data_IF_765893162859
#
_entry.id   IF_765893162859
#
_cell.length_a   1.000
_cell.length_b   1.000
_cell.length_c   1.000
_cell.angle_alpha   90.00
_cell.angle_beta   90.00
_cell.angle_gamma   90.00
#
_symmetry.space_group_name_H-M   'P 1'
#
loop_
_entity.id
_entity.type
_entity.pdbx_description
1 polymer ?
#
# COMPACT_ATOMS: atom_id res chain seq x y z
N UNK A 1 50.86 17.39 -67.68
CA UNK A 1 50.95 18.37 -66.51
C UNK A 1 49.58 18.17 -65.45
N UNK A 2 50.12 17.48 -64.40
CA UNK A 2 49.17 16.73 -63.50
C UNK A 2 48.64 17.64 -63.12
N UNK A 3 47.23 18.70 -63.24
CA UNK A 3 46.54 19.06 -62.48
C UNK A 3 46.14 18.31 -60.87
N UNK A 4 46.56 19.10 -60.46
CA UNK A 4 46.37 18.78 -58.56
C UNK A 4 44.96 18.90 -58.50
N UNK A 5 43.45 18.46 -57.94
CA UNK A 5 42.78 18.80 -56.90
C UNK A 5 42.81 19.81 -56.26
N UNK A 6 41.88 21.09 -55.90
CA UNK A 6 41.55 21.45 -54.78
C UNK A 6 41.81 21.24 -53.55
N UNK A 7 43.18 21.16 -52.93
CA UNK A 7 43.43 20.65 -51.19
C UNK A 7 42.53 21.25 -50.82
N UNK A 8 41.07 20.65 -50.11
CA UNK A 8 40.10 21.19 -49.01
C UNK A 8 41.13 21.40 -48.32
N UNK A 9 40.71 23.24 -47.54
CA UNK A 9 41.74 23.58 -46.47
C UNK A 9 41.13 22.94 -45.19
N UNK A 10 42.24 22.88 -44.59
CA UNK A 10 42.53 21.70 -43.43
C UNK A 10 41.26 22.08 -42.22
N UNK A 11 41.14 23.55 -42.34
CA UNK A 11 39.42 23.86 -41.57
C UNK A 11 38.40 23.34 -41.86
N UNK A 12 38.34 23.58 -42.74
CA UNK A 12 36.71 23.08 -43.37
C UNK A 12 36.90 21.20 -43.10
N UNK A 13 37.55 20.54 -43.71
CA UNK A 13 37.62 19.03 -43.18
C UNK A 13 37.45 19.05 -41.73
N UNK A 14 38.01 19.40 -41.09
CA UNK A 14 38.13 19.43 -39.23
C UNK A 14 36.35 19.90 -39.25
N UNK A 15 36.28 20.81 -39.75
CA UNK A 15 34.35 21.17 -39.25
C UNK A 15 33.47 20.06 -39.82
N UNK A 16 33.82 19.41 -40.82
CA UNK A 16 33.02 18.69 -41.72
C UNK A 16 32.78 17.24 -40.71
N UNK A 17 34.37 16.84 -40.06
CA UNK A 17 34.57 15.75 -39.47
C UNK A 17 33.83 16.09 -37.49
N UNK A 18 33.82 17.45 -37.14
CA UNK A 18 32.77 17.61 -36.40
C UNK A 18 31.55 17.12 -36.19
N UNK A 19 31.12 17.82 -36.99
CA UNK A 19 29.72 17.83 -37.53
C UNK A 19 28.70 16.56 -38.22
N UNK A 20 30.04 15.44 -38.77
CA UNK A 20 29.88 14.32 -38.77
C UNK A 20 30.00 13.48 -37.03
N UNK A 21 30.65 13.61 -36.40
CA UNK A 21 30.78 12.97 -34.90
C UNK A 21 29.44 13.19 -34.26
N UNK A 22 28.87 14.54 -34.44
CA UNK A 22 27.65 15.21 -33.70
C UNK A 22 26.56 14.00 -34.26
N UNK A 23 26.45 14.28 -35.83
CA UNK A 23 25.25 13.10 -36.08
C UNK A 23 25.52 12.30 -35.87
N UNK A 24 26.71 11.63 -35.79
CA UNK A 24 26.94 9.90 -35.30
C UNK A 24 26.17 9.89 -33.95
N UNK A 25 26.83 10.83 -33.33
CA UNK A 25 26.48 10.56 -31.65
C UNK A 25 24.87 10.73 -31.45
N UNK A 26 24.44 11.48 -32.29
CA UNK A 26 22.86 11.42 -31.87
C UNK A 26 21.92 10.36 -32.89
N UNK A 27 23.02 9.60 -33.62
CA UNK A 27 22.22 8.54 -34.13
C UNK A 27 22.49 7.08 -33.09
N UNK A 28 23.32 7.19 -32.92
CA UNK A 28 23.90 6.40 -31.92
C UNK A 28 22.89 5.65 -30.91
N UNK A 29 22.22 7.08 -30.07
CA UNK A 29 21.48 7.32 -29.11
C UNK A 29 19.89 6.94 -29.73
N UNK A 30 19.77 6.31 -30.75
CA UNK A 30 18.55 5.92 -30.95
C UNK A 30 19.08 4.54 -30.68
N UNK A 31 18.03 3.53 -29.36
CA UNK A 31 18.07 2.35 -29.55
C UNK A 31 17.56 1.61 -30.93
N UNK A 32 18.59 0.73 -31.23
CA UNK A 32 17.94 -0.22 -32.24
C UNK A 32 16.91 -0.88 -32.31
N UNK A 33 15.97 0.20 -32.90
CA UNK A 33 14.27 -0.64 -33.12
C UNK A 33 14.21 -1.69 -33.86
N UNK A 34 14.44 -2.89 -33.23
CA UNK A 34 14.73 -4.22 -33.59
C UNK A 34 13.91 -4.82 -32.34
N UNK A 35 12.86 -5.43 -32.09
CA UNK A 35 12.40 -6.03 -31.21
C UNK A 35 12.03 -5.98 -29.78
N UNK A 36 11.78 -4.76 -29.26
CA UNK A 36 10.83 -4.65 -27.91
C UNK A 36 9.76 -4.34 -28.35
N UNK A 37 8.43 -4.37 -28.31
CA UNK A 37 7.06 -4.05 -28.92
C UNK A 37 6.39 -2.77 -27.75
N UNK A 38 6.87 -1.92 -28.08
CA UNK A 38 6.19 -0.88 -26.85
C UNK A 38 5.20 -0.61 -26.93
N UNK A 39 4.64 -0.29 -26.34
CA UNK A 39 3.00 0.28 -26.07
C UNK A 39 3.20 1.72 -26.90
N UNK A 40 1.87 2.28 -27.76
CA UNK A 40 1.76 3.16 -28.37
C UNK A 40 2.12 4.44 -27.67
N UNK A 41 1.76 4.14 -25.95
CA UNK A 41 2.39 5.67 -25.35
C UNK A 41 3.44 5.56 -25.28
N UNK A 42 4.22 4.85 -24.67
CA UNK A 42 5.88 4.71 -25.00
C UNK A 42 6.35 5.19 -26.41
N UNK A 43 5.65 5.14 -27.47
CA UNK A 43 6.13 5.57 -28.48
C UNK A 43 5.92 7.01 -28.47
N UNK A 44 4.72 7.34 -28.08
CA UNK A 44 4.49 8.95 -28.25
C UNK A 44 5.38 9.61 -27.42
N UNK A 45 5.41 9.02 -26.27
CA UNK A 45 6.27 9.52 -24.89
C UNK A 45 7.79 10.00 -25.70
N UNK A 46 8.38 8.78 -26.38
CA UNK A 46 9.44 8.99 -26.82
C UNK A 46 9.76 9.59 -27.67
N UNK A 47 8.79 10.05 -28.69
CA UNK A 47 9.00 10.90 -29.92
C UNK A 47 8.51 12.35 -28.84
N UNK A 48 7.92 12.80 -28.32
CA UNK A 48 8.60 14.02 -27.80
C UNK A 48 9.60 14.21 -26.79
N UNK A 49 10.28 13.52 -26.32
CA UNK A 49 10.97 13.36 -25.70
C UNK A 49 12.62 13.25 -26.49
N UNK A 50 12.32 12.97 -27.93
CA UNK A 50 13.52 13.10 -28.77
C UNK A 50 13.68 14.38 -29.94
N UNK A 51 12.35 15.03 -30.08
CA UNK A 51 12.10 15.85 -30.72
C UNK A 51 12.48 17.41 -30.33
N UNK A 52 12.65 17.98 -29.51
CA UNK A 52 13.59 18.80 -29.00
C UNK A 52 15.05 18.64 -29.25
N UNK A 53 15.70 17.62 -29.12
CA UNK A 53 17.17 17.11 -29.33
C UNK A 53 17.27 17.33 -31.16
N UNK A 54 16.30 16.62 -31.96
CA UNK A 54 16.54 16.63 -33.38
C UNK A 54 16.54 18.00 -33.70
N UNK A 55 15.58 18.98 -33.13
CA UNK A 55 15.29 20.61 -33.48
C UNK A 55 16.34 21.11 -33.31
N UNK A 56 17.01 20.69 -32.04
CA UNK A 56 18.18 21.60 -31.86
C UNK A 56 19.52 21.27 -32.25
N UNK A 57 19.75 19.90 -33.22
CA UNK A 57 20.47 19.55 -33.74
C UNK A 57 20.51 20.23 -34.99
N UNK A 58 19.28 20.02 -35.41
CA UNK A 58 19.02 20.95 -36.73
C UNK A 58 19.52 22.16 -37.24
N UNK A 59 19.08 22.83 -36.10
CA UNK A 59 19.18 24.81 -35.65
C UNK A 59 20.56 24.37 -35.60
N UNK A 60 21.47 23.72 -34.82
CA UNK A 60 23.20 24.11 -35.08
C UNK A 60 23.76 23.59 -36.09
N UNK A 61 23.39 22.89 -36.68
CA UNK A 61 23.64 22.21 -38.42
C UNK A 61 23.41 23.28 -38.96
N UNK A 62 22.32 24.14 -39.04
CA UNK A 62 21.69 25.39 -40.19
C UNK A 62 22.64 26.28 -39.96
N UNK A 63 23.08 26.51 -38.56
CA UNK A 63 24.06 28.23 -38.45
C UNK A 63 25.27 27.63 -38.91
N UNK A 64 25.96 26.82 -38.53
CA UNK A 64 26.79 25.86 -38.90
C UNK A 64 27.47 25.58 -40.66
N UNK A 65 26.40 25.87 -40.93
CA UNK A 65 26.41 25.40 -43.04
C UNK A 65 26.39 27.14 -43.00
N UNK A 66 25.21 27.72 -42.78
CA UNK A 66 25.66 29.43 -42.96
C UNK A 66 27.47 30.14 -42.72
N UNK A 67 27.98 29.65 -41.19
CA UNK A 67 28.88 30.16 -41.29
C UNK A 67 30.08 29.46 -42.04
N UNK A 68 29.94 28.11 -42.46
CA UNK A 68 30.71 27.47 -43.11
C UNK A 68 31.25 28.07 -44.55
N UNK A 69 29.89 27.97 -45.14
CA UNK A 69 29.64 29.00 -46.02
C UNK A 69 30.40 30.53 -46.47
N UNK A 70 29.89 31.16 -45.34
CA UNK A 70 30.12 32.58 -45.37
C UNK A 70 31.62 32.31 -45.48
N UNK A 71 32.31 31.63 -44.57
CA UNK A 71 34.10 31.45 -43.91
C UNK A 71 34.47 31.48 -45.45
N UNK A 72 33.86 30.14 -46.42
CA UNK A 72 34.33 29.75 -47.85
C UNK A 72 34.23 30.88 -49.15
N UNK A 73 33.18 31.84 -48.91
CA UNK A 73 33.11 32.70 -49.94
C UNK A 73 33.84 33.73 -49.45
N UNK A 74 34.44 34.14 -48.46
CA UNK A 74 35.37 35.27 -47.69
C UNK A 74 36.85 34.14 -48.35
N UNK A 75 37.03 33.03 -48.29
CA UNK A 75 38.35 32.85 -48.45
C UNK A 75 38.75 33.04 -49.89
N UNK A 76 37.42 32.42 -50.78
CA UNK A 76 37.47 32.28 -51.88
C UNK A 76 37.80 34.20 -52.02
N UNK A 77 36.81 35.12 -52.45
CA UNK A 77 37.17 36.32 -52.19
C UNK A 77 38.97 36.58 -51.83
N UNK A 78 39.23 36.45 -51.09
CA UNK A 78 40.48 36.82 -50.29
C UNK A 78 41.37 36.09 -51.18
N UNK A 79 41.71 35.17 -52.34
CA UNK A 79 42.41 34.12 -52.37
C UNK A 79 42.30 35.31 -53.99
N UNK A 80 40.80 35.66 -54.67
CA UNK A 80 40.60 36.55 -55.59
C UNK A 80 41.58 37.70 -55.73
N UNK A 81 41.74 38.60 -54.79
CA UNK A 81 42.38 39.27 -53.95
C UNK A 81 43.51 39.33 -54.30
N UNK A 82 43.90 38.19 -53.55
CA UNK A 82 45.61 37.91 -53.72
C UNK A 82 46.50 37.89 -54.73
N UNK A 83 45.81 37.05 -55.94
CA UNK A 83 45.99 37.14 -56.89
C UNK A 83 45.74 38.52 -58.08
N UNK A 84 44.94 39.13 -57.81
CA UNK A 84 44.25 40.46 -58.32
C UNK A 84 46.00 41.60 -57.37
N UNK A 85 46.04 41.18 -56.04
CA UNK A 85 47.25 41.76 -55.51
C UNK A 85 48.78 41.69 -55.97
N UNK A 86 48.81 40.48 -56.50
CA UNK A 86 50.27 40.22 -57.41
C UNK A 86 50.32 41.36 -58.24
N UNK A 87 49.57 41.56 -58.75
CA UNK A 87 49.91 42.61 -59.86
C UNK A 87 49.63 44.15 -59.17
N UNK A 88 49.18 44.48 -58.04
CA UNK A 88 49.69 45.50 -57.38
C UNK A 88 50.05 45.53 -55.98
N UNK A 89 51.28 45.55 -55.97
CA UNK A 89 51.72 46.43 -54.50
C UNK A 89 51.52 47.59 -54.50
N UNK A 90 50.59 47.41 -52.65
CA UNK A 90 51.05 48.56 -51.93
C UNK A 90 49.61 48.51 -50.92
N UNK A 91 50.43 48.16 -49.25
CA UNK A 91 50.09 48.97 -48.42
C UNK A 91 48.69 48.71 -47.56
N UNK A 92 48.33 47.86 -46.83
CA UNK A 92 47.45 47.95 -45.22
C UNK A 92 46.68 49.18 -44.66
N UNK A 93 45.84 48.10 -44.03
CA UNK A 93 45.58 48.85 -42.98
C UNK A 93 43.59 48.69 -42.76
N UNK A 94 43.44 47.43 -41.76
CA UNK A 94 41.45 47.21 -41.06
C UNK A 94 40.97 48.33 -41.20
N UNK A 95 39.94 48.14 -42.07
CA UNK A 95 38.57 48.76 -41.19
C UNK A 95 37.35 47.33 -41.44
N UNK A 96 36.72 47.79 -39.97
CA UNK A 96 35.26 46.97 -39.80
C UNK A 96 34.55 48.05 -39.96
N UNK A 97 33.88 47.69 -41.47
CA UNK A 97 32.98 48.86 -41.81
C UNK A 97 31.57 48.61 -41.69
N UNK A 98 30.85 49.15 -40.68
CA UNK A 98 29.52 49.03 -40.60
C UNK A 98 28.34 50.53 -41.23
N UNK A 99 27.89 49.97 -42.43
CA UNK A 99 26.62 50.88 -42.85
C UNK A 99 27.54 52.20 -44.10
N UNK A 100 27.56 52.11 -45.06
CA UNK A 100 27.10 53.18 -45.90
C UNK A 100 25.75 52.57 -46.93
N UNK A 101 24.48 52.84 -47.12
CA UNK A 101 23.85 52.73 -48.69
C UNK A 101 23.85 54.04 -48.37
N UNK A 102 24.48 54.64 -49.65
CA UNK A 102 24.36 56.29 -50.29
C UNK A 102 25.18 56.45 -51.94
N UNK A 103 24.27 56.38 -52.69
CA UNK A 103 24.50 56.27 -54.13
C UNK A 103 25.78 56.91 -54.51
N UNK A 104 27.36 56.48 -54.65
CA UNK A 104 28.38 57.08 -54.90
C UNK A 104 28.14 56.65 -56.77
N UNK A 105 28.24 58.04 -57.10
CA UNK A 105 27.69 57.42 -59.27
C UNK A 105 29.18 57.45 -59.66
N UNK A 106 29.21 56.22 -60.40
CA UNK A 106 30.80 55.96 -61.37
C UNK A 106 31.25 57.38 -61.92
N UNK A 107 32.48 57.71 -61.56
CA UNK A 107 33.12 58.76 -62.23
C UNK A 107 34.28 57.42 -63.00
N UNK A 108 34.07 56.91 -63.80
CA UNK A 108 34.65 56.66 -64.92
C UNK A 108 34.32 57.55 -66.36
N UNK A 109 35.62 58.51 -65.74
CA UNK A 109 36.84 59.15 -66.98
C UNK A 109 36.85 58.90 -68.23
N UNK A 110 35.97 58.49 -69.06
CA UNK A 110 36.40 57.46 -70.40
C UNK A 110 37.22 59.08 -71.87
N UNK A 111 38.63 58.39 -71.83
CA UNK A 111 39.14 59.54 -72.88
C UNK A 111 38.13 59.88 -73.65
N UNK A 112 38.06 60.91 -74.03
CA UNK A 112 37.01 61.65 -74.79
C UNK A 112 38.12 61.42 -76.58
N UNK A 113 37.39 60.43 -77.06
CA UNK A 113 37.86 60.48 -78.95
C UNK A 113 36.21 59.89 -79.41
N UNK A 114 35.16 60.43 -79.21
CA UNK A 114 34.39 59.63 -80.49
C UNK A 114 33.62 60.92 -81.10
N UNK A 115 34.18 61.39 -82.07
CA UNK A 115 33.42 62.08 -83.57
C UNK A 115 31.63 62.74 -83.23
N UNK A 116 30.94 63.25 -83.09
CA UNK A 116 29.61 63.43 -83.44
C UNK A 116 29.19 62.88 -84.40
N UNK A 117 28.68 62.22 -84.31
CA UNK A 117 27.15 61.14 -85.03
C UNK A 117 26.27 61.29 -83.90
N UNK A 118 24.85 62.05 -84.88
CA UNK A 118 23.83 62.47 -83.47
C UNK A 118 23.15 61.10 -83.46
N UNK A 119 22.78 61.22 -82.14
CA UNK A 119 21.89 60.30 -81.26
C UNK A 119 21.01 60.03 -82.41
N UNK A 120 21.30 58.04 -82.60
CA UNK A 120 20.56 57.65 -83.87
C UNK A 120 19.17 57.97 -83.08
N UNK A 121 18.32 58.57 -83.83
CA UNK A 121 16.59 58.68 -83.04
C UNK A 121 16.18 57.57 -82.90
N UNK A 122 16.42 56.82 -83.61
CA UNK A 122 16.20 55.24 -83.04
C UNK A 122 16.27 54.91 -81.94
N UNK A 123 17.43 54.66 -82.00
CA UNK A 123 18.50 54.19 -80.66
C UNK A 123 17.62 54.59 -78.85
N UNK A 124 17.66 56.21 -79.07
CA UNK A 124 16.64 56.86 -78.09
C UNK A 124 15.29 56.68 -77.89
N UNK A 125 14.54 56.43 -78.95
CA UNK A 125 13.03 55.93 -79.20
C UNK A 125 13.44 54.37 -78.76
N UNK A 126 13.86 53.43 -78.93
CA UNK A 126 14.03 52.10 -78.46
C UNK A 126 14.52 52.06 -77.02
N UNK A 127 15.30 52.98 -76.23
CA UNK A 127 15.61 52.76 -74.88
C UNK A 127 14.54 53.58 -74.11
N UNK A 128 13.81 54.52 -74.74
CA UNK A 128 12.34 54.97 -74.24
C UNK A 128 11.12 54.21 -74.13
N UNK A 129 11.32 53.53 -74.80
CA UNK A 129 9.98 52.39 -75.35
C UNK A 129 10.18 50.52 -73.81
N UNK A 130 11.84 50.87 -74.21
CA UNK A 130 12.61 49.71 -72.78
C UNK A 130 11.77 50.08 -71.48
N UNK A 131 12.23 51.42 -71.36
CA UNK A 131 12.17 52.03 -70.20
C UNK A 131 10.70 51.74 -69.49
N UNK A 132 10.06 52.32 -70.93
CA UNK A 132 8.57 52.57 -70.31
C UNK A 132 7.83 51.09 -70.10
N UNK A 133 8.33 49.80 -70.69
CA UNK A 133 7.70 48.43 -70.59
C UNK A 133 8.59 47.91 -69.45
N UNK A 134 9.46 48.39 -69.34
CA UNK A 134 10.39 47.85 -67.62
C UNK A 134 9.47 48.72 -66.45
N UNK A 135 9.16 49.65 -66.59
CA UNK A 135 8.33 50.52 -65.65
C UNK A 135 6.80 49.54 -65.73
N UNK A 136 6.11 49.47 -66.72
CA UNK A 136 4.98 48.76 -66.18
C UNK A 136 5.48 47.25 -65.88
N UNK A 137 6.51 46.49 -66.45
CA UNK A 137 6.07 45.73 -66.05
C UNK A 137 6.59 45.42 -64.00
N UNK A 138 7.58 46.25 -64.06
CA UNK A 138 7.84 46.40 -62.46
C UNK A 138 6.89 46.98 -61.79
N UNK A 139 5.61 47.90 -62.05
CA UNK A 139 4.55 48.13 -61.53
C UNK A 139 3.50 46.35 -61.80
N UNK A 140 3.36 46.12 -62.12
CA UNK A 140 2.45 44.70 -62.33
C UNK A 140 3.26 44.31 -61.18
N UNK A 141 4.34 43.40 -61.62
CA UNK A 141 5.04 42.80 -60.00
C UNK A 141 4.62 43.09 -58.42
N UNK A 142 4.88 44.65 -58.73
CA UNK A 142 4.61 45.21 -57.52
C UNK A 142 3.02 44.82 -57.26
N UNK A 143 2.37 45.25 -58.06
CA UNK A 143 0.90 44.82 -57.21
C UNK A 143 0.66 43.60 -56.96
N UNK A 144 1.19 42.34 -58.11
CA UNK A 144 1.20 41.13 -57.55
C UNK A 144 1.43 40.79 -56.05
N UNK A 145 2.84 41.25 -56.09
CA UNK A 145 3.17 41.19 -54.52
C UNK A 145 2.74 41.50 -53.41
N UNK A 146 1.66 42.58 -53.65
CA UNK A 146 0.55 43.48 -53.04
C UNK A 146 0.03 43.05 -52.58
N UNK A 147 -1.21 41.69 -53.95
CA UNK A 147 -1.62 40.79 -53.86
C UNK A 147 -1.78 40.06 -52.88
N UNK A 148 -0.70 39.07 -53.36
CA UNK A 148 0.26 37.70 -52.58
C UNK A 148 0.24 38.32 -50.81
N UNK A 149 0.93 39.73 -50.74
CA UNK A 149 0.46 39.96 -49.04
C UNK A 149 -0.60 40.31 -48.59
N UNK A 150 -1.80 40.80 -49.37
CA UNK A 150 -2.63 40.92 -48.55
C UNK A 150 -3.42 39.40 -48.83
N UNK A 151 -3.54 38.53 -49.32
CA UNK A 151 -3.79 37.16 -49.05
C UNK A 151 -3.18 36.30 -48.05
N UNK A 152 -2.35 36.66 -47.39
CA UNK A 152 -1.22 35.98 -46.30
C UNK A 152 -1.92 36.97 -45.27
N UNK A 153 -2.09 38.14 -45.39
CA UNK A 153 -2.75 38.60 -44.33
C UNK A 153 -3.93 38.02 -43.99
N UNK A 154 -4.87 38.02 -44.67
CA UNK A 154 -6.30 37.55 -44.60
C UNK A 154 -6.08 36.11 -44.15
N UNK A 155 -5.32 35.50 -44.60
CA UNK A 155 -4.86 33.80 -44.43
C UNK A 155 -4.62 33.61 -42.90
N UNK A 156 -3.67 34.72 -42.49
CA UNK A 156 -3.35 34.84 -40.78
C UNK A 156 -4.61 35.50 -39.72
N UNK A 157 -4.76 36.67 -40.51
CA UNK A 157 -6.24 36.62 -39.86
C UNK A 157 -7.40 35.46 -39.30
N UNK A 158 -7.60 34.47 -40.62
CA UNK A 158 -8.35 33.68 -40.45
C UNK A 158 -8.05 32.32 -39.60
N UNK A 159 -6.64 32.19 -39.54
CA UNK A 159 -5.72 31.49 -38.64
C UNK A 159 -6.36 31.81 -37.36
N UNK A 160 -6.09 33.03 -36.58
CA UNK A 160 -6.09 33.61 -35.51
C UNK A 160 -7.48 33.44 -34.90
N UNK A 161 -8.16 33.56 -36.04
CA UNK A 161 -9.70 33.49 -35.46
C UNK A 161 -10.08 31.81 -35.36
N UNK A 162 -9.35 31.58 -35.84
CA UNK A 162 -9.86 29.58 -35.60
C UNK A 162 -9.53 29.19 -34.22
N UNK A 163 -7.96 29.65 -33.86
CA UNK A 163 -7.09 29.47 -32.72
C UNK A 163 -8.15 29.95 -31.91
N UNK A 164 -8.46 31.55 -31.68
CA UNK A 164 -9.73 31.95 -30.61
C UNK A 164 -10.85 31.20 -30.57
N UNK A 165 -11.36 30.66 -31.38
CA UNK A 165 -12.69 29.72 -31.28
C UNK A 165 -12.48 28.82 -30.72
N UNK A 166 -11.32 27.96 -31.22
CA UNK A 166 -10.82 26.54 -30.10
C UNK A 166 -10.20 27.00 -29.01
N UNK A 167 -9.58 27.90 -28.65
CA UNK A 167 -9.73 28.60 -27.04
C UNK A 167 -10.68 29.11 -26.34
N UNK A 168 -11.83 28.96 -26.59
CA UNK A 168 -13.39 29.22 -25.93
C UNK A 168 -13.61 28.10 -26.00
N UNK A 169 -13.83 27.07 -26.57
CA UNK A 169 -14.15 25.81 -26.85
C UNK A 169 -13.52 24.93 -25.73
N UNK A 170 -12.55 24.74 -25.71
CA UNK A 170 -11.05 24.50 -24.64
C UNK A 170 -11.48 25.22 -23.21
N UNK A 171 -11.84 26.24 -22.99
CA UNK A 171 -12.16 27.02 -21.71
C UNK A 171 -13.48 26.71 -21.15
N UNK A 172 -14.44 26.43 -22.37
CA UNK A 172 -15.65 26.01 -21.61
C UNK A 172 -15.49 24.60 -21.84
N UNK A 173 -14.96 23.42 -21.82
CA UNK A 173 -15.24 21.97 -21.48
C UNK A 173 -14.33 21.94 -20.19
N UNK A 174 -13.08 23.02 -20.09
CA UNK A 174 -12.51 22.97 -18.59
C UNK A 174 -13.37 23.42 -17.38
N UNK A 175 -14.01 24.43 -17.94
CA UNK A 175 -15.04 24.81 -16.78
C UNK A 175 -16.11 23.53 -16.78
N UNK A 176 -17.14 22.42 -17.59
CA UNK A 176 -17.54 21.71 -17.47
C UNK A 176 -16.69 20.77 -16.37
N UNK A 177 -15.35 20.63 -17.41
CA UNK A 177 -14.68 19.20 -16.44
C UNK A 177 -14.47 19.55 -14.93
N UNK A 178 -14.14 20.78 -14.23
CA UNK A 178 -14.45 21.44 -13.11
C UNK A 178 -15.56 21.21 -12.28
N UNK A 179 -16.97 21.42 -12.77
CA UNK A 179 -17.89 21.42 -12.27
C UNK A 179 -18.28 19.69 -12.05
N UNK A 180 -17.89 19.22 -13.29
CA UNK A 180 -17.43 17.43 -12.50
C UNK A 180 -17.00 16.92 -11.59
N UNK A 181 -15.47 17.47 -11.66
CA UNK A 181 -14.79 17.26 -10.94
C UNK A 181 -15.25 17.48 -9.63
N UNK A 182 -15.66 19.02 -9.41
CA UNK A 182 -16.25 19.50 -8.19
C UNK A 182 -17.18 18.41 -7.43
N UNK A 183 -18.58 17.86 -8.37
CA UNK A 183 -19.59 17.14 -7.74
C UNK A 183 -18.97 16.18 -7.39
N UNK A 184 -18.36 15.24 -8.11
CA UNK A 184 -17.33 13.68 -8.06
C UNK A 184 -16.87 13.85 -6.38
N UNK A 185 -15.98 15.27 -6.38
CA UNK A 185 -15.63 14.91 -5.00
C UNK A 185 -16.58 15.13 -3.49
N UNK A 186 -17.74 15.92 -3.84
CA UNK A 186 -18.83 15.92 -3.31
C UNK A 186 -19.42 14.49 -3.32
N UNK A 187 -20.12 13.56 -3.67
CA UNK A 187 -20.32 12.68 -3.80
C UNK A 187 -19.54 11.40 -3.12
N UNK A 188 -18.24 12.08 -3.10
CA UNK A 188 -16.90 10.81 -2.85
C UNK A 188 -16.77 11.41 -1.10
N UNK A 189 -16.98 12.81 -1.10
CA UNK A 189 -17.14 13.25 0.26
C UNK A 189 -18.36 12.58 1.40
N UNK A 190 -19.54 12.57 0.89
CA UNK A 190 -20.85 11.97 0.94
C UNK A 190 -20.50 10.54 1.28
N UNK A 191 -19.72 9.90 0.88
CA UNK A 191 -20.00 8.31 0.75
C UNK A 191 -18.86 8.43 1.78
N UNK A 192 -17.75 8.72 1.73
CA UNK A 192 -16.91 8.63 3.01
C UNK A 192 -17.55 9.13 4.32
N UNK A 193 -18.43 9.57 4.86
CA UNK A 193 -18.71 10.67 5.81
C UNK A 193 -19.96 9.06 6.48
N UNK A 194 -20.48 8.61 5.25
CA UNK A 194 -21.81 7.52 5.42
C UNK A 194 -20.99 6.08 6.07
N UNK A 195 -20.04 5.46 4.88
CA UNK A 195 -19.27 4.42 5.14
C UNK A 195 -18.66 4.91 6.63
N UNK A 196 -17.90 5.75 7.23
CA UNK A 196 -17.63 6.06 8.33
C UNK A 196 -18.32 5.95 9.75
N UNK A 197 -19.64 6.52 9.50
CA UNK A 197 -20.79 6.13 10.37
C UNK A 197 -21.37 5.14 10.55
N UNK A 198 -21.43 3.99 9.32
CA UNK A 198 -21.83 2.53 9.60
C UNK A 198 -20.59 1.89 10.05
N UNK A 199 -19.59 2.19 9.72
CA UNK A 199 -18.31 1.78 10.75
C UNK A 199 -17.94 1.49 12.19
N UNK A 200 -18.45 3.24 12.63
CA UNK A 200 -18.54 3.11 14.01
C UNK A 200 -19.41 2.62 14.47
N UNK A 201 -21.03 2.70 14.01
CA UNK A 201 -21.98 1.77 14.00
C UNK A 201 -21.99 0.40 14.63
N UNK A 202 -21.23 -0.51 13.33
CA UNK A 202 -20.28 -1.59 13.19
C UNK A 202 -19.73 -2.07 14.44
N UNK A 203 -18.29 -1.55 14.77
CA UNK A 203 -17.39 -1.22 16.11
C UNK A 203 -18.55 -1.14 17.75
N UNK A 204 -19.69 -0.29 17.37
CA UNK A 204 -20.27 -0.03 18.59
C UNK A 204 -21.30 -1.98 19.01
N UNK A 205 -21.74 -2.15 17.82
CA UNK A 205 -22.54 -3.53 18.08
C UNK A 205 -21.71 -4.50 18.26
N UNK A 206 -20.66 -4.84 17.61
CA UNK A 206 -19.55 -5.57 17.81
C UNK A 206 -19.06 -5.64 19.71
N UNK A 207 -19.09 -4.12 20.22
CA UNK A 207 -18.69 -3.98 21.45
C UNK A 207 -19.68 -4.43 22.57
N UNK A 208 -20.50 -4.29 22.11
CA UNK A 208 -22.39 -4.84 22.76
C UNK A 208 -22.10 -6.47 22.58
N UNK A 209 -21.36 -7.24 21.55
CA UNK A 209 -22.10 -8.54 21.54
C UNK A 209 -20.59 -9.30 22.49
N UNK A 210 -19.36 -8.52 22.45
CA UNK A 210 -18.92 -9.13 23.16
C UNK A 210 -18.77 -8.83 25.06
N UNK A 211 -19.72 -7.83 25.06
CA UNK A 211 -20.31 -7.58 26.40
C UNK A 211 -21.07 -8.48 27.59
N UNK A 212 -22.30 -8.84 26.03
CA UNK A 212 -22.91 -9.71 26.23
C UNK A 212 -22.86 -10.92 26.51
N UNK A 213 -21.94 -11.49 25.66
CA UNK A 213 -20.81 -12.87 26.41
C UNK A 213 -20.29 -12.83 27.16
N UNK A 214 -19.63 -12.13 27.76
CA UNK A 214 -19.16 -11.66 28.95
C UNK A 214 -20.18 -11.85 29.97
N UNK A 215 -21.28 -11.52 30.40
CA UNK A 215 -22.33 -11.09 31.19
C UNK A 215 -23.11 -12.23 30.97
N UNK A 216 -23.13 -13.23 30.24
CA UNK A 216 -23.78 -14.26 29.93
C UNK A 216 -22.91 -15.35 30.89
N UNK A 217 -21.39 -15.19 30.69
CA UNK A 217 -20.64 -16.14 31.04
C UNK A 217 -20.56 -16.22 32.91
N UNK A 218 -20.53 -14.93 33.07
CA UNK A 218 -20.72 -14.40 34.42
C UNK A 218 -22.07 -15.14 35.27
N UNK A 219 -22.52 -14.76 34.42
CA UNK A 219 -24.31 -15.59 35.07
C UNK A 219 -24.11 -17.04 35.17
N UNK A 220 -23.44 -17.76 34.15
CA UNK A 220 -23.68 -19.10 34.29
C UNK A 220 -22.59 -19.15 35.16
N UNK A 221 -21.61 -18.89 35.65
CA UNK A 221 -20.83 -18.97 36.91
C UNK A 221 -21.45 -18.78 38.07
N UNK A 222 -22.20 -17.88 38.00
CA UNK A 222 -22.66 -17.29 39.07
C UNK A 222 -24.13 -18.86 39.80
N UNK A 223 -24.53 -18.92 38.78
CA UNK A 223 -25.47 -20.14 39.24
C UNK A 223 -24.64 -21.12 39.66
N UNK A 224 -23.69 -21.53 39.31
CA UNK A 224 -22.41 -22.53 39.44
C UNK A 224 -21.99 -22.25 40.93
N UNK A 225 -21.77 -21.43 40.99
CA UNK A 225 -20.89 -21.10 42.72
C UNK A 225 -22.51 -21.00 43.37
N UNK A 226 -23.33 -20.67 43.50
CA UNK A 226 -24.59 -20.62 44.48
C UNK A 226 -25.38 -22.17 44.45
N UNK A 227 -25.05 -23.50 43.02
CA UNK A 227 -25.18 -24.71 43.34
C UNK A 227 -24.07 -25.36 44.09
N UNK A 228 -23.01 -24.80 44.18
CA UNK A 228 -21.74 -25.85 44.78
C UNK A 228 -22.04 -25.04 46.64
N UNK A 229 -22.04 -23.76 46.58
CA UNK A 229 -22.92 -23.39 47.86
C UNK A 229 -23.72 -24.04 48.71
N UNK A 230 -25.00 -23.86 48.26
CA UNK A 230 -25.72 -25.42 48.48
C UNK A 230 -25.52 -26.64 49.09
N UNK A 231 -24.56 -27.62 48.18
CA UNK A 231 -23.77 -28.14 48.53
C UNK A 231 -22.62 -28.45 49.26
N UNK A 232 -22.13 -27.35 49.67
CA UNK A 232 -21.10 -27.00 50.81
C UNK A 232 -22.18 -27.18 51.70
N UNK A 233 -23.22 -26.21 51.86
CA UNK A 233 -23.92 -26.45 53.06
C UNK A 233 -24.96 -27.32 53.17
N UNK A 234 -25.14 -28.18 52.59
CA UNK A 234 -25.34 -29.53 52.65
C UNK A 234 -24.86 -30.77 53.26
N UNK A 235 -23.22 -30.41 52.61
CA UNK A 235 -22.39 -31.35 53.22
C UNK A 235 -21.80 -31.03 54.73
N UNK A 236 -22.05 -29.48 55.15
CA UNK A 236 -21.27 -29.17 56.25
C UNK A 236 -22.69 -29.55 57.38
N UNK A 237 -24.07 -29.59 56.88
CA UNK A 237 -25.04 -29.64 57.91
C UNK A 237 -25.23 -31.31 58.34
N UNK A 238 -24.51 -31.75 57.17
CA UNK A 238 -24.86 -33.81 57.77
C UNK A 238 -23.70 -34.10 58.02
N UNK A 239 -22.47 -33.68 57.95
CA UNK A 239 -21.06 -33.39 58.93
C UNK A 239 -21.46 -33.05 60.39
N UNK A 240 -22.17 -32.07 60.68
CA UNK A 240 -22.29 -31.67 62.11
C UNK A 240 -23.68 -32.78 62.66
N UNK A 241 -24.47 -32.73 62.00
CA UNK A 241 -25.29 -34.54 62.61
C UNK A 241 -24.17 -35.48 62.55
N UNK A 242 -23.79 -35.78 61.66
CA UNK A 242 -22.77 -37.21 62.30
C UNK A 242 -22.04 -36.74 63.11
N UNK A 243 -21.06 -35.25 63.49
CA UNK A 243 -20.87 -35.25 64.79
C UNK A 243 -21.21 -35.56 66.08
N UNK A 244 -22.73 -34.54 66.23
CA UNK A 244 -23.32 -34.33 67.24
C UNK A 244 -23.91 -35.92 67.61
N UNK A 245 -24.37 -37.16 66.21
CA UNK A 245 -24.74 -38.29 66.85
C UNK A 245 -23.68 -39.20 67.47
N UNK A 246 -22.00 -39.03 67.31
CA UNK A 246 -20.68 -39.31 67.36
C UNK A 246 -20.59 -39.19 69.18
N UNK A 247 -20.85 -37.95 69.05
CA UNK A 247 -21.01 -36.90 70.39
C UNK A 247 -22.08 -38.28 71.81
N UNK A 248 -23.48 -37.85 71.06
CA UNK A 248 -24.11 -38.53 71.87
C UNK A 248 -24.30 -40.04 72.14
N UNK A 249 -23.76 -40.90 71.35
CA UNK A 249 -23.28 -42.13 71.46
C UNK A 249 -21.77 -42.37 72.51
N UNK A 250 -21.12 -41.46 72.67
CA UNK A 250 -19.92 -41.54 73.33
C UNK A 250 -20.53 -41.03 74.48
N UNK A 251 -21.17 -40.25 74.87
CA UNK A 251 -22.01 -39.40 76.24
C UNK A 251 -22.58 -40.68 76.77
N UNK A 252 -23.63 -41.73 76.00
CA UNK A 252 -24.12 -42.34 76.53
C UNK A 252 -23.46 -43.96 76.96
N UNK A 253 -22.26 -44.23 76.26
CA UNK A 253 -21.23 -44.76 76.97
C UNK A 253 -20.80 -44.68 78.24
N UNK A 254 -20.35 -42.78 78.27
CA UNK A 254 -19.90 -42.79 79.32
C UNK A 254 -21.09 -43.02 80.60
N UNK A 255 -21.98 -42.87 80.12
CA UNK A 255 -22.94 -43.12 81.44
C UNK A 255 -22.98 -44.43 81.57
N UNK A 256 -23.14 -45.25 80.89
CA UNK A 256 -23.65 -46.90 81.16
C UNK A 256 -22.14 -47.51 81.41
N UNK A 257 -20.83 -46.67 81.68
CA UNK A 257 -19.16 -46.99 82.44
C UNK A 257 -19.77 -46.56 83.57
N UNK A 258 -20.15 -45.28 84.13
CA UNK A 258 -20.56 -44.87 85.17
C UNK A 258 -21.43 -45.99 85.99
N UNK A 259 -22.37 -46.56 85.45
CA UNK A 259 -23.37 -46.89 85.83
C UNK A 259 -23.35 -48.34 86.83
N UNK A 260 -22.35 -48.64 85.54
CA UNK A 260 -21.60 -50.69 85.91
C UNK A 260 -20.67 -50.00 86.87
N UNK A 261 -19.96 -48.87 87.02
CA UNK A 261 -19.36 -48.63 88.05
C UNK A 261 -19.77 -48.75 89.56
N UNK A 262 -21.29 -47.96 89.55
CA UNK A 262 -21.91 -47.94 90.42
C UNK A 262 -22.50 -49.28 90.98
N UNK A 263 -23.13 -49.93 89.99
CA UNK A 263 -23.52 -51.33 90.76
C UNK A 263 -22.16 -52.12 91.03
N UNK A 264 -20.99 -51.86 90.27
CA UNK A 264 -19.85 -52.95 90.77
C UNK A 264 -19.48 -52.35 92.99
N UNK A 265 -19.35 -50.94 92.78
CA UNK A 265 -19.80 -50.50 94.13
C UNK A 265 -20.46 -51.16 95.04
N UNK A 266 -21.91 -51.31 94.53
CA UNK A 266 -22.60 -51.67 95.52
C UNK A 266 -23.23 -53.25 95.35
N UNK A 267 -22.74 -54.02 94.33
CA UNK A 267 -22.32 -55.53 94.97
C UNK A 267 -21.05 -55.57 95.88
N UNK A 268 -20.12 -54.68 95.67
CA UNK A 268 -18.69 -54.90 96.38
C UNK A 268 -19.27 -54.57 98.45
N UNK A 269 -20.21 -53.75 98.00
CA UNK A 269 -20.83 -53.53 99.55
C UNK A 269 -21.92 -54.37 100.42
N UNK A 270 -22.96 -55.68 99.35
CA UNK A 270 -23.20 -56.00 99.57
C UNK A 270 -22.94 -57.58 99.41
N UNK A 271 -21.75 -57.71 99.13
CA UNK A 271 -20.78 -58.98 99.29
C UNK A 271 -19.93 -58.41 100.70
N UNK A 272 -19.68 -57.49 100.66
CA UNK A 272 -18.98 -57.22 102.53
C UNK A 272 -20.31 -56.84 103.80
N UNK A 273 -21.84 -56.91 103.37
CA UNK A 273 -22.86 -56.85 103.90
C UNK A 273 -22.87 -58.39 104.47
N UNK A 274 -22.75 -59.33 103.28
CA UNK A 274 -23.14 -60.57 103.45
C UNK A 274 -21.88 -61.45 103.80
N UNK A 275 -20.88 -60.92 103.45
CA UNK A 275 -19.33 -61.52 104.59
C UNK A 275 -19.64 -61.29 105.82
N UNK A 276 -20.13 -59.95 106.17
CA UNK A 276 -20.04 -59.61 107.92
C UNK A 276 -21.19 -60.02 108.28
N UNK A 277 -22.32 -60.86 107.90
CA UNK A 277 -23.47 -61.24 108.06
C UNK A 277 -23.39 -62.87 108.17
N UNK A 278 -22.51 -63.20 106.98
CA UNK A 278 -21.70 -64.45 107.62
C UNK A 278 -20.72 -64.86 108.76
N UNK A 279 -19.86 -63.94 108.73
CA UNK A 279 -19.51 -64.20 110.19
C UNK A 279 -20.04 -63.82 111.32
N UNK A 280 -20.97 -63.08 111.60
CA UNK A 280 -21.84 -63.13 112.46
C UNK A 280 -22.62 -64.58 112.92
N UNK A 281 -22.81 -65.34 111.63
CA UNK A 281 -23.55 -66.45 111.14
C UNK A 281 -22.62 -67.44 111.91
N UNK A 282 -21.10 -66.81 111.76
CA UNK A 282 -20.23 -67.96 112.24
C UNK A 282 -19.78 -67.55 113.69
N UNK A 283 -20.48 -67.62 114.78
CA UNK A 283 -20.57 -67.95 116.28
C UNK A 283 -20.60 -69.27 116.33
N UNK A 284 -19.71 -69.92 117.37
CA UNK A 284 -19.19 -71.86 117.33
C UNK A 284 -20.59 -71.75 117.65
N UNK A 285 -21.39 -72.41 117.11
CA UNK A 285 -22.22 -73.83 117.68
C UNK A 285 -22.17 -75.13 117.15
N UNK A 286 -21.38 -75.97 117.81
CA UNK A 286 -21.08 -77.51 118.50
C UNK A 286 -21.82 -78.03 117.45
N UNK A 287 -21.54 -78.87 116.21
CA UNK A 287 -21.22 -80.20 115.95
C UNK A 287 -22.21 -80.88 116.28
N UNK A 288 -22.82 -81.53 114.86
CA UNK A 288 -23.26 -82.85 114.35
C UNK A 288 -23.91 -83.35 112.64
N UNK A 289 -23.05 -83.78 112.46
CA UNK A 289 -23.25 -85.20 111.61
C UNK A 289 -24.30 -84.79 110.52
N UNK A 290 -23.40 -85.64 109.51
CA UNK A 290 -23.93 -86.21 108.27
C UNK A 290 -25.57 -86.61 107.29
N UNK A 291 -25.42 -85.75 106.10
CA UNK A 291 -26.95 -87.00 105.77
C UNK A 291 -26.99 -86.45 104.13
N UNK A 292 -26.43 -86.56 103.67
CA UNK A 292 -27.02 -86.91 101.79
C UNK A 292 -27.78 -86.27 100.49
N UNK A 293 -27.34 -86.06 99.54
CA UNK A 293 -28.27 -85.70 98.36
C UNK A 293 -28.76 -84.21 97.83
N UNK A 294 -28.53 -84.18 96.84
CA UNK A 294 -29.43 -83.34 95.85
C UNK A 294 -28.57 -82.50 94.74
N UNK A 295 -28.60 -82.58 93.50
CA UNK A 295 -28.87 -82.26 92.43
C UNK A 295 -28.92 -80.73 92.38
N UNK A 296 -28.16 -79.87 91.63
CA UNK A 296 -28.58 -78.60 90.90
C UNK A 296 -27.37 -77.62 90.59
N UNK A 297 -27.10 -78.53 89.31
CA UNK A 297 -26.31 -77.22 88.36
C UNK A 297 -26.57 -77.62 86.55
N UNK A 298 -27.84 -76.40 86.60
CA UNK A 298 -28.00 -76.61 85.19
C UNK A 298 -28.31 -75.10 84.54
N UNK A 299 -27.91 -73.48 84.86
CA UNK A 299 -28.36 -72.89 84.75
C UNK A 299 -27.24 -72.06 83.80
N UNK A 300 -26.13 -72.43 83.77
CA UNK A 300 -25.56 -71.55 83.07
C UNK A 300 -24.76 -72.08 81.77
N UNK A 301 -25.78 -72.79 80.75
CA UNK A 301 -25.42 -73.24 79.89
C UNK A 301 -26.47 -72.33 78.61
N UNK A 302 -27.19 -71.26 79.10
CA UNK A 302 -27.50 -70.47 78.26
C UNK A 302 -27.63 -68.85 77.96
N UNK A 303 -26.12 -68.57 78.14
CA UNK A 303 -26.14 -67.47 77.96
C UNK A 303 -24.51 -67.39 76.70
N UNK A 304 -24.66 -68.06 75.67
CA UNK A 304 -23.70 -68.15 74.79
C UNK A 304 -24.59 -68.59 72.93
N UNK A 305 -25.41 -68.15 72.78
CA UNK A 305 -26.20 -67.90 71.84
C UNK A 305 -27.16 -66.99 71.70
N UNK A 306 -26.37 -65.84 71.69
CA UNK A 306 -26.71 -64.26 71.12
C UNK A 306 -25.34 -63.26 70.25
N UNK A 307 -24.61 -64.41 69.08
CA UNK A 307 -24.07 -63.98 68.41
C UNK A 307 -24.24 -63.75 67.06
N UNK A 308 -25.62 -63.90 66.51
CA UNK A 308 -25.61 -64.21 65.04
C UNK A 308 -26.79 -62.96 64.78
N UNK A 309 -26.25 -61.43 64.56
CA UNK A 309 -26.80 -60.31 64.07
C UNK A 309 -25.75 -60.13 63.35
N UNK A 310 -26.09 -60.06 61.73
CA UNK A 310 -25.81 -59.53 60.81
C UNK A 310 -26.32 -58.31 60.60
N UNK A 311 -25.31 -57.41 59.72
CA UNK A 311 -25.93 -55.89 59.35
C UNK A 311 -25.76 -56.19 57.47
N UNK A 312 -26.44 -56.07 56.52
CA UNK A 312 -26.17 -56.47 55.10
C UNK A 312 -24.86 -55.24 54.60
N UNK A 313 -24.98 -56.32 53.53
CA UNK A 313 -23.78 -55.89 52.21
C UNK A 313 -23.57 -54.73 51.72
N UNK A 314 -22.84 -54.29 51.53
CA UNK A 314 -22.80 -52.73 50.57
C UNK A 314 -22.75 -53.24 48.96
N UNK A 315 -23.93 -52.73 48.56
CA UNK A 315 -24.44 -52.79 46.83
C UNK A 315 -23.14 -51.75 46.34
N UNK A 316 -21.97 -52.80 45.48
CA UNK A 316 -21.25 -52.60 44.56
C UNK A 316 -22.16 -51.40 42.90
N UNK A 317 -22.04 -50.52 43.03
CA UNK A 317 -22.33 -49.70 41.78
C UNK A 317 -21.33 -49.83 40.98
N UNK A 318 -21.74 -50.82 39.47
CA UNK A 318 -20.79 -50.27 38.33
C UNK A 318 -20.84 -48.94 37.47
N UNK A 319 -19.86 -48.89 37.91
CA UNK A 319 -19.77 -47.64 36.84
C UNK A 319 -19.61 -48.09 35.69
N UNK A 320 -20.68 -47.93 34.45
CA UNK A 320 -20.56 -48.45 32.87
C UNK A 320 -19.39 -46.94 32.28
N UNK A 321 -18.58 -47.72 31.91
CA UNK A 321 -16.98 -47.71 30.93
C UNK A 321 -18.12 -47.29 29.38
N UNK A 322 -18.33 -46.16 28.87
CA UNK A 322 -18.73 -45.92 27.56
C UNK A 322 -17.69 -45.27 27.25
N UNK A 323 -16.91 -46.16 26.31
CA UNK A 323 -16.36 -45.54 24.83
C UNK A 323 -16.63 -44.93 23.96
N UNK A 324 -16.68 -43.72 23.31
CA UNK A 324 -17.07 -43.45 22.22
C UNK A 324 -15.79 -42.63 21.76
N UNK A 325 -15.31 -42.91 20.50
CA UNK A 325 -14.15 -42.57 19.64
C UNK A 325 -14.63 -42.35 18.55
N UNK A 326 -14.44 -41.00 17.88
CA UNK A 326 -14.46 -40.96 16.43
C UNK A 326 -14.14 -38.95 16.59
N UNK A 327 -13.21 -38.48 15.67
CA UNK A 327 -13.06 -38.81 14.47
C UNK A 327 -12.44 -37.35 14.49
N UNK A 328 -11.05 -37.62 13.93
CA UNK A 328 -10.44 -36.27 13.37
C UNK A 328 -11.11 -35.88 11.82
N UNK A 329 -11.14 -34.74 11.51
CA UNK A 329 -11.43 -34.33 10.29
C UNK A 329 -10.22 -33.12 9.63
N UNK A 330 -9.76 -32.84 9.65
CA UNK A 330 -8.72 -31.82 9.15
C UNK A 330 -9.54 -31.65 7.41
N UNK A 331 -10.33 -30.61 6.88
CA UNK A 331 -9.82 -30.35 5.60
C UNK A 331 -10.18 -28.51 5.39
N UNK A 332 -9.00 -28.43 4.81
CA UNK A 332 -9.06 -26.89 4.17
C UNK A 332 -9.53 -27.07 2.41
N UNK A 333 -10.13 -25.80 2.22
CA UNK A 333 -10.53 -25.43 0.71
C UNK A 333 -11.17 -24.32 1.28
N UNK A 334 -10.61 -22.70 0.70
CA UNK A 334 -10.15 -22.21 -0.84
C UNK A 334 -11.12 -22.34 -1.87
N UNK A 335 -11.80 -21.09 -2.40
CA UNK A 335 -12.06 -20.41 -3.08
C UNK A 335 -13.63 -20.25 -3.30
N UNK A 336 -14.38 -19.32 -4.25
CA UNK A 336 -13.57 -18.14 -4.90
C UNK A 336 -15.13 -17.40 -4.66
N UNK A 337 -15.02 -16.13 -5.28
CA UNK A 337 -15.82 -15.19 -6.74
C UNK A 337 -17.00 -14.58 -5.96
N UNK A 338 -17.41 -14.10 -6.63
CA UNK A 338 -18.43 -12.61 -6.77
C UNK A 338 -19.79 -12.79 -7.16
N UNK A 339 -20.69 -11.89 -7.37
CA UNK A 339 -20.32 -10.44 -7.99
C UNK A 339 -21.51 -9.81 -7.30
N UNK A 340 -21.57 -8.04 -7.38
CA UNK A 340 -21.62 -7.41 -8.39
C UNK A 340 -23.42 -6.65 -7.84
N UNK A 341 -23.31 -5.37 -7.38
CA UNK A 341 -24.07 -4.40 -7.38
C UNK A 341 -23.99 -2.76 -6.80
#
# INVERSE_FOLDING_TARGET
MSCRPPTCPPWLQAAIADIEQRVRALAVSAPDEAATEHSFAERAENYYQKRPQLLSLLTDLHHRYLYLADRYSQSLAAKNLHLAATASDCCSSDVDDRCSDAGSSLSFQQPINEVAAAPDASLMVAELVLAWVDRDLLADEAERRRAEAARKIELQGSLVEVLESERLVLLGENARLGFRASAAEEEAAAAAAELGYMRRRAAEMARLVVKLREDHRVCMLGRKIEALQAQVYGLELRNRECYETMAAWEAERKVGAAELERLRAENRRLAAEAAVAAAAAAMPRKKKKNGNSGSGGWWWSRVRLAAEWTPCAPSAVTVRKSASRSRATTASTTAAASASS
#
